data_IF_032092286219
#
_entry.id   IF_032092286219
#
_cell.length_a   1.000
_cell.length_b   1.000
_cell.length_c   1.000
_cell.angle_alpha   90.00
_cell.angle_beta   90.00
_cell.angle_gamma   90.00
#
_symmetry.space_group_name_H-M   'P 1'
#
loop_
_entity.id
_entity.type
_entity.pdbx_description
1 polymer ?
#
# COMPACT_ATOMS: atom_id res chain seq x y z
N UNK A 1 -0.96 7.22 4.07
CA UNK A 1 -0.35 6.44 5.23
C UNK A 1 1.06 6.49 4.85
N UNK A 2 1.91 5.38 6.06
CA UNK A 2 3.20 5.32 5.55
C UNK A 2 3.06 3.97 5.07
N UNK A 3 4.10 3.56 3.94
CA UNK A 3 4.62 2.23 3.36
C UNK A 3 5.71 1.63 3.96
N UNK A 4 6.07 0.24 3.24
CA UNK A 4 7.07 0.13 3.00
C UNK A 4 7.19 -0.87 1.60
N UNK A 5 8.12 -1.10 0.72
CA UNK A 5 8.68 -1.39 -0.38
C UNK A 5 9.37 -2.88 0.01
N UNK A 6 8.49 -3.89 -0.54
CA UNK A 6 9.39 -5.18 -0.33
C UNK A 6 8.59 -6.08 -1.49
N UNK A 7 9.83 -7.09 -1.53
CA UNK A 7 9.55 -8.17 -2.83
C UNK A 7 8.41 -7.83 -4.07
N UNK A 8 9.34 -6.51 -4.61
CA UNK A 8 8.26 -5.56 -5.17
C UNK A 8 7.12 -5.45 -5.84
N UNK A 9 6.67 -5.41 -4.42
CA UNK A 9 5.28 -4.92 -3.98
C UNK A 9 5.17 -4.01 -2.36
N UNK A 10 4.19 -3.01 -2.38
CA UNK A 10 3.49 -2.35 -1.48
C UNK A 10 3.09 -2.56 -0.11
N UNK A 11 3.52 -2.85 1.63
CA UNK A 11 3.20 -2.93 2.30
C UNK A 11 2.73 -1.93 3.25
N UNK A 12 2.12 -1.96 3.84
CA UNK A 12 1.18 -1.08 4.74
C UNK A 12 1.84 -0.99 5.92
N UNK A 13 2.47 -0.08 7.03
CA UNK A 13 3.12 0.38 8.02
C UNK A 13 3.20 -1.49 8.45
N UNK A 14 1.83 -1.52 8.84
CA UNK A 14 2.03 -2.68 10.33
C UNK A 14 2.67 -3.70 9.34
N UNK A 15 2.21 -3.98 8.46
CA UNK A 15 2.26 -5.38 7.57
C UNK A 15 4.04 -5.48 7.62
N UNK A 16 4.58 -4.01 6.62
CA UNK A 16 6.05 -4.14 6.89
C UNK A 16 6.77 -4.20 8.30
N UNK A 17 6.51 -3.43 9.32
CA UNK A 17 6.98 -3.77 10.25
C UNK A 17 7.34 -4.79 10.77
N UNK A 18 6.12 -6.05 10.91
CA UNK A 18 6.20 -7.45 10.88
C UNK A 18 7.30 -8.23 10.15
N UNK A 19 6.89 -7.77 8.84
CA UNK A 19 7.95 -8.13 8.19
C UNK A 19 9.72 -8.43 8.17
N UNK A 20 10.16 -6.92 8.60
CA UNK A 20 11.13 -6.23 9.26
C UNK A 20 11.60 -7.01 10.63
N UNK A 21 10.32 -7.14 11.28
CA UNK A 21 10.53 -7.65 12.52
C UNK A 21 10.94 -9.27 12.46
N UNK A 22 10.16 -10.36 11.72
CA UNK A 22 10.08 -11.65 11.26
C UNK A 22 11.98 -11.51 10.83
N UNK A 23 12.42 -10.72 9.96
CA UNK A 23 13.63 -10.91 9.05
C UNK A 23 15.00 -10.82 10.15
N UNK A 24 14.90 -9.67 10.91
CA UNK A 24 15.81 -9.46 11.99
C UNK A 24 16.03 -10.71 12.87
N UNK A 25 14.55 -11.29 13.48
CA UNK A 25 14.52 -12.27 14.39
C UNK A 25 15.55 -13.47 13.69
N UNK A 26 15.30 -13.74 12.57
CA UNK A 26 15.67 -14.84 11.80
C UNK A 26 17.02 -14.22 11.53
N UNK A 27 17.81 -13.74 11.94
CA UNK A 27 19.52 -13.22 11.10
C UNK A 27 19.89 -13.03 9.59
N UNK A 28 18.37 -13.02 9.34
CA UNK A 28 18.92 -12.87 7.37
C UNK A 28 18.90 -11.26 7.37
N UNK A 29 18.53 -10.23 8.31
CA UNK A 29 18.90 -9.38 7.85
C UNK A 29 19.97 -8.61 7.14
N UNK A 30 20.14 -7.97 6.33
CA UNK A 30 21.53 -7.75 5.81
C UNK A 30 21.93 -7.04 6.59
N UNK A 31 23.69 -7.30 6.82
CA UNK A 31 25.06 -6.67 7.24
C UNK A 31 24.60 -4.70 8.05
N UNK A 32 24.21 -4.25 6.78
CA UNK A 32 23.52 -2.95 7.49
C UNK A 32 22.24 -2.54 6.89
N UNK A 33 21.17 -2.72 7.24
CA UNK A 33 19.78 -2.47 6.91
C UNK A 33 19.59 -1.06 7.16
N UNK A 34 20.54 -0.20 7.52
CA UNK A 34 19.98 1.24 7.74
C UNK A 34 20.62 1.95 6.05
N UNK A 35 21.82 0.99 5.64
CA UNK A 35 21.95 2.01 3.89
C UNK A 35 20.95 1.74 3.09
N UNK A 36 20.87 2.94 2.78
CA UNK A 36 19.86 3.32 2.05
C UNK A 36 20.27 3.31 0.40
N UNK A 37 21.73 3.30 0.77
CA UNK A 37 22.18 3.73 -0.72
C UNK A 37 23.00 2.26 -1.02
N UNK A 38 22.97 1.51 -0.52
CA UNK A 38 23.22 -0.52 -0.77
C UNK A 38 22.10 -1.01 -1.67
N UNK A 39 23.29 -1.37 -3.05
CA UNK A 39 22.08 -2.22 -3.60
C UNK A 39 21.37 -3.60 -3.83
N UNK A 40 20.65 -3.41 -2.22
CA UNK A 40 19.35 -4.21 -1.84
C UNK A 40 18.42 -4.27 -2.69
N UNK A 41 18.17 -5.80 -3.41
CA UNK A 41 16.84 -5.40 -4.15
C UNK A 41 15.87 -5.56 -2.96
N UNK A 42 14.66 -4.81 -3.33
CA UNK A 42 13.04 -5.05 -2.56
C UNK A 42 13.02 -5.86 -2.34
N UNK A 43 13.66 -7.48 -2.61
CA UNK A 43 13.41 -8.58 -2.13
C UNK A 43 14.07 -9.20 -0.82
N UNK A 44 15.13 -8.07 -0.41
CA UNK A 44 16.38 -8.45 0.71
C UNK A 44 15.54 -8.03 2.44
N UNK A 45 15.01 -6.93 2.48
CA UNK A 45 14.85 -6.45 3.42
C UNK A 45 13.30 -5.02 2.96
N UNK A 46 12.85 -5.13 3.69
CA UNK A 46 11.70 -3.79 4.10
C UNK A 46 12.33 -2.33 3.43
N UNK A 47 11.89 -1.74 2.68
CA UNK A 47 12.56 -0.37 2.64
C UNK A 47 11.38 0.40 3.05
N UNK A 48 11.97 1.31 3.62
CA UNK A 48 10.52 2.81 4.69
C UNK A 48 10.79 2.65 5.76
N UNK A 49 10.07 3.59 6.90
CA UNK A 49 8.74 3.52 6.24
C UNK A 49 8.93 4.63 4.74
N UNK A 50 7.95 4.61 3.65
CA UNK A 50 7.71 5.84 2.93
C UNK A 50 6.10 6.40 3.27
N UNK A 51 6.77 7.79 3.14
CA UNK A 51 5.24 8.70 3.58
C UNK A 51 4.02 8.46 1.84
N UNK A 52 3.22 9.21 2.02
CA UNK A 52 2.21 9.44 1.02
C UNK A 52 1.81 8.28 0.13
N UNK A 53 1.55 6.91 1.14
CA UNK A 53 1.33 6.00 0.60
C UNK A 53 2.33 5.21 -0.69
N UNK A 54 3.37 5.41 -0.90
CA UNK A 54 4.49 5.32 -1.70
C UNK A 54 4.50 5.97 -2.96
N UNK A 55 3.20 7.50 -2.63
CA UNK A 55 3.67 8.82 -3.85
C UNK A 55 2.27 8.00 -4.74
N UNK A 56 2.14 9.13 -5.70
CA UNK A 56 1.81 9.04 -7.08
C UNK A 56 1.59 7.77 -7.51
N UNK A 57 0.44 7.45 -8.52
CA UNK A 57 0.55 6.41 -9.36
C UNK A 57 -0.69 5.97 -9.90
N UNK A 58 -1.10 5.08 -10.62
CA UNK A 58 -1.82 5.03 -11.72
C UNK A 58 -3.36 4.24 -11.53
N UNK A 59 -3.25 3.98 -10.18
CA UNK A 59 -4.37 3.07 -9.36
C UNK A 59 -4.49 3.30 -7.63
N UNK A 60 -5.20 3.20 -7.08
CA UNK A 60 -5.36 3.17 -6.08
C UNK A 60 -4.59 1.54 -5.58
N UNK A 61 -3.72 1.88 -4.54
CA UNK A 61 -2.51 0.92 -3.93
C UNK A 61 -2.97 0.24 -2.83
N UNK A 62 -2.93 -1.17 -2.91
CA UNK A 62 -3.52 -1.64 -1.43
C UNK A 62 -2.35 -2.60 -1.03
N UNK A 63 -2.34 -3.03 0.57
CA UNK A 63 -1.42 -3.55 1.39
C UNK A 63 -1.41 -5.10 0.44
N UNK A 64 -0.18 -5.56 -0.36
CA UNK A 64 -0.08 -6.63 -0.77
C UNK A 64 -0.13 -7.42 0.27
N UNK A 65 -0.32 -7.61 1.36
CA UNK A 65 -0.81 -9.26 2.32
C UNK A 65 -2.14 -9.13 2.19
N UNK A 66 -2.94 -8.06 1.26
CA UNK A 66 -4.63 -8.63 0.55
C UNK A 66 -4.92 -9.16 1.99
N UNK A 67 -6.10 -10.56 1.92
CA UNK A 67 -7.04 -10.69 3.16
C UNK A 67 -6.13 -10.88 4.14
N UNK A 68 -4.75 -11.27 4.35
CA UNK A 68 -3.94 -11.28 5.30
C UNK A 68 -3.29 -9.83 6.10
N UNK A 69 -3.70 -9.40 5.61
CA UNK A 69 -3.62 -7.70 5.88
C UNK A 69 -3.56 -7.57 7.44
N UNK A 70 -2.66 -7.44 8.07
CA UNK A 70 -2.96 -7.00 9.47
C UNK A 70 -4.04 -5.89 10.27
N UNK A 71 -4.29 -4.82 9.03
CA UNK A 71 -5.05 -3.98 9.49
C UNK A 71 -6.09 -4.12 8.17
N UNK A 72 -6.28 -5.25 7.56
CA UNK A 72 -7.11 -5.66 6.22
C UNK A 72 -8.44 -5.05 6.30
N UNK A 73 -8.96 -3.90 5.18
CA UNK A 73 -10.30 -3.26 5.14
C UNK A 73 -11.49 -4.43 4.77
N UNK A 74 -12.46 -4.09 5.55
CA UNK A 74 -13.22 -5.63 5.91
C UNK A 74 -14.52 -4.73 5.23
N UNK A 75 -14.66 -5.64 3.61
CA UNK A 75 -15.93 -5.32 2.98
C UNK A 75 -17.10 -5.99 4.06
N UNK A 76 -18.71 -5.30 3.58
CA UNK A 76 -19.56 -5.74 4.35
C UNK A 76 -20.22 -7.21 3.70
N UNK A 77 -19.85 -7.64 2.97
CA UNK A 77 -20.39 -8.74 2.67
C UNK A 77 -19.01 -9.75 3.06
N UNK A 78 -18.48 -9.41 3.61
CA UNK A 78 -17.41 -10.17 5.07
C UNK A 78 -16.01 -10.31 4.22
N UNK A 79 -15.76 -9.99 3.11
CA UNK A 79 -14.25 -10.63 2.31
C UNK A 79 -13.23 -9.55 3.30
N UNK A 80 -12.48 -9.81 3.12
CA UNK A 80 -11.17 -8.87 3.44
C UNK A 80 -10.10 -8.47 2.40
N UNK A 81 -9.67 -7.77 2.35
CA UNK A 81 -8.46 -6.64 1.26
C UNK A 81 -7.45 -5.99 2.05
N UNK A 82 -6.48 -6.28 1.41
CA UNK A 82 -4.89 -5.27 2.04
C UNK A 82 -6.14 -4.07 2.11
N UNK A 83 -5.37 -3.36 3.35
CA UNK A 83 -6.03 -2.17 3.48
C UNK A 83 -5.30 -0.90 2.81
N UNK A 84 -6.11 -0.29 1.95
CA UNK A 84 -5.65 1.17 1.20
C UNK A 84 -4.69 2.04 1.36
N UNK A 85 -3.76 2.11 0.51
CA UNK A 85 -2.85 2.53 1.07
C UNK A 85 -2.95 4.59 1.15
N UNK A 86 -3.46 5.01 0.42
CA UNK A 86 -4.12 6.30 0.94
C UNK A 86 -3.00 7.06 -0.17
N UNK A 87 -2.45 6.21 -1.75
CA UNK A 87 -1.61 7.14 -2.66
C UNK A 87 -2.11 8.01 -3.20
N UNK A 88 -1.43 9.17 -3.95
CA UNK A 88 -1.90 10.40 -4.96
C UNK A 88 -2.24 9.35 -6.39
N UNK A 89 -3.07 9.72 -6.89
CA UNK A 89 -3.06 9.43 -8.30
C UNK A 89 -2.61 10.11 -9.46
N UNK A 90 -2.36 9.51 -10.37
CA UNK A 90 -1.91 10.54 -11.76
C UNK A 90 -3.25 10.83 -12.31
N UNK A 91 -3.24 11.17 -13.38
CA UNK A 91 -4.48 11.66 -14.29
C UNK A 91 -5.01 10.35 -15.12
N UNK A 92 -4.73 9.49 -14.85
CA UNK A 92 -5.08 8.19 -15.36
C UNK A 92 -5.66 7.32 -14.40
N UNK A 93 -4.90 7.18 -13.01
CA UNK A 93 -5.49 6.45 -11.53
C UNK A 93 -6.88 7.21 -11.29
N UNK A 94 -6.93 9.11 -11.47
CA UNK A 94 -7.88 9.86 -11.32
C UNK A 94 -9.05 9.11 -12.11
N UNK A 95 -8.81 8.70 -13.56
CA UNK A 95 -10.03 8.38 -14.71
C UNK A 95 -10.45 7.31 -14.06
N UNK A 96 -8.82 6.22 -13.50
CA UNK A 96 -9.93 4.77 -13.33
C UNK A 96 -10.78 4.71 -12.78
N UNK A 97 -10.56 5.67 -11.38
CA UNK A 97 -11.59 5.86 -9.62
C UNK A 97 -12.66 6.20 -10.44
N UNK A 98 -13.09 7.30 -11.25
CA UNK A 98 -14.24 7.73 -11.77
C UNK A 98 -15.25 6.65 -12.81
N UNK A 99 -14.47 6.02 -12.94
CA UNK A 99 -14.59 4.69 -14.01
C UNK A 99 -15.30 4.04 -13.04
N UNK A 100 -14.39 3.01 -11.95
CA UNK A 100 -14.70 1.82 -11.15
C UNK A 100 -15.97 2.45 -10.04
N UNK A 101 -15.98 3.65 -9.82
CA UNK A 101 -17.21 4.51 -8.71
C UNK A 101 -18.60 4.08 -10.15
N UNK A 102 -18.77 4.29 -11.49
CA UNK A 102 -19.84 4.27 -11.61
C UNK A 102 -20.08 2.73 -11.86
N UNK A 103 -19.15 1.93 -12.01
CA UNK A 103 -19.24 0.39 -12.10
C UNK A 103 -20.11 -0.22 -10.70
N UNK A 104 -19.83 0.38 -9.74
CA UNK A 104 -19.73 0.38 -8.46
C UNK A 104 -18.76 -0.78 -7.54
N UNK A 105 -18.99 -0.63 -6.64
CA UNK A 105 -18.61 -2.08 -5.42
C UNK A 105 -17.87 -1.17 -4.25
N UNK A 106 -17.43 -2.15 -3.39
CA UNK A 106 -17.14 -1.77 -1.69
C UNK A 106 -15.92 -0.77 -1.70
N UNK A 107 -15.35 -1.13 -2.61
CA UNK A 107 -13.40 -0.73 -2.35
C UNK A 107 -13.71 0.79 -3.33
N UNK A 108 -14.84 0.79 -4.79
CA UNK A 108 -14.86 1.83 -5.52
C UNK A 108 -15.35 2.99 -4.11
N UNK A 109 -16.30 2.82 -3.45
CA UNK A 109 -17.25 4.10 -2.91
C UNK A 109 -16.12 4.22 -2.11
N UNK A 110 -15.02 3.66 -1.31
CA UNK A 110 -14.23 3.43 -0.49
C UNK A 110 -12.50 4.76 -1.38
N UNK A 111 -12.34 5.16 -2.19
CA UNK A 111 -11.93 5.64 -2.88
C UNK A 111 -12.05 6.90 -3.42
N UNK A 112 -13.90 6.82 -3.74
CA UNK A 112 -14.40 8.14 -3.97
C UNK A 112 -14.50 8.94 -3.14
N UNK A 113 -14.76 8.39 -1.86
CA UNK A 113 -15.16 9.23 -0.30
C UNK A 113 -13.63 10.16 -0.23
N UNK A 114 -12.59 9.71 -0.31
CA UNK A 114 -11.00 10.69 0.45
C UNK A 114 -10.66 10.87 -1.24
N UNK A 115 -10.67 10.63 -2.49
CA UNK A 115 -10.21 11.58 -3.46
C UNK A 115 -11.37 12.20 -3.88
N UNK A 116 -12.67 12.88 -3.20
CA UNK A 116 -13.72 13.67 -3.65
C UNK A 116 -13.07 14.76 -2.79
N UNK A 117 -12.48 14.05 -0.88
CA UNK A 117 -12.18 15.27 -0.45
C UNK A 117 -11.04 16.07 -0.46
N UNK A 118 -9.82 15.23 -1.48
CA UNK A 118 -8.75 16.06 -1.96
C UNK A 118 -9.31 16.62 -2.61
N UNK A 119 -10.12 17.29 -3.36
CA UNK A 119 -10.49 17.86 -4.87
C UNK A 119 -9.86 17.01 -6.04
N UNK A 120 -9.75 15.98 -5.71
CA UNK A 120 -9.17 15.26 -7.35
C UNK A 120 -10.03 14.71 -8.39
N UNK A 121 -11.07 14.62 -7.56
CA UNK A 121 -12.30 13.90 -8.94
C UNK A 121 -13.46 15.29 -9.18
N UNK A 122 -13.20 16.10 -9.20
CA UNK A 122 -13.97 16.92 -9.37
C UNK A 122 -14.33 17.42 -11.04
#
# INVERSE_FOLDING_TARGET
MNVYIYAADIWCEDCGRAIHERITSESIAPEDPSNREGYFNSIDFPKGPYPDGGGEADLPQHCAAGENCLVAFHCSDGRKIGVWLENELTEEGVTYVKEAVKEGGYVANLWFEWYLDLDYIL
#
